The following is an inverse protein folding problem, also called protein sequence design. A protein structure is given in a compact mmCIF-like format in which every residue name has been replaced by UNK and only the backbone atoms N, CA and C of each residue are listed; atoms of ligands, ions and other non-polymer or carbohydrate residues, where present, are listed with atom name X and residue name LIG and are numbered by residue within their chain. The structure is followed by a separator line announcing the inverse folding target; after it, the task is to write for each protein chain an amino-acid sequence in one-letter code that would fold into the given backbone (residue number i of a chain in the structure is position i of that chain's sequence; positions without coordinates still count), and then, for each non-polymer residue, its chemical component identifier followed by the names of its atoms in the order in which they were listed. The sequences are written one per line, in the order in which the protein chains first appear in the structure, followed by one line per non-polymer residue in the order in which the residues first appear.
data_IF_913222920592
#
_entry.id   IF_913222920592
#
_cell.length_a   1.000
_cell.length_b   1.000
_cell.length_c   1.000
_cell.angle_alpha   90.00
_cell.angle_beta   90.00
_cell.angle_gamma   90.00
#
_symmetry.space_group_name_H-M   'P 1'
#
loop_
_entity.id
_entity.type
_entity.pdbx_description
1 polymer ?
#
# COMPACT_ATOMS: atom_id res chain seq x y z
N UNK A 1 -9.93 6.18 56.68
CA UNK A 1 -10.64 5.91 55.67
C UNK A 1 -10.70 6.97 54.54
N UNK A 2 -10.24 7.49 53.24
CA UNK A 2 -10.52 8.96 53.07
C UNK A 2 -12.09 8.45 51.91
N UNK A 3 -12.94 8.98 52.13
CA UNK A 3 -14.14 8.70 51.28
C UNK A 3 -13.82 8.78 50.10
N UNK A 4 -14.31 8.86 48.64
CA UNK A 4 -14.51 8.40 47.12
C UNK A 4 -14.81 10.32 47.36
N UNK A 5 -14.10 11.63 46.58
CA UNK A 5 -14.51 12.23 46.13
C UNK A 5 -15.97 12.43 45.01
N UNK A 6 -16.98 12.70 45.24
CA UNK A 6 -18.45 12.54 44.31
C UNK A 6 -17.96 13.01 43.11
N UNK A 7 -17.48 12.60 41.83
CA UNK A 7 -17.76 12.97 40.76
C UNK A 7 -18.89 14.08 40.64
N UNK A 8 -18.37 15.08 39.96
CA UNK A 8 -18.67 16.66 39.77
C UNK A 8 -20.02 16.58 38.56
N UNK A 9 -21.51 16.84 38.56
CA UNK A 9 -22.61 16.92 37.36
C UNK A 9 -21.89 17.24 36.36
N UNK A 10 -20.63 18.08 35.97
CA UNK A 10 -20.18 17.88 34.43
C UNK A 10 -19.24 16.98 34.28
N UNK A 11 -18.50 16.19 35.36
CA UNK A 11 -18.18 14.74 34.90
C UNK A 11 -18.73 13.89 34.67
N UNK A 12 -19.95 14.03 35.44
CA UNK A 12 -21.15 12.62 34.86
C UNK A 12 -21.62 13.05 33.44
N UNK A 13 -21.95 14.12 33.19
CA UNK A 13 -22.38 14.90 32.00
C UNK A 13 -21.32 14.37 30.75
N UNK A 14 -19.73 14.46 31.05
CA UNK A 14 -19.42 13.84 30.28
C UNK A 14 -18.93 12.70 30.34
N UNK A 15 -19.17 11.77 30.90
CA UNK A 15 -19.16 10.44 30.86
C UNK A 15 -20.14 9.57 30.40
N UNK A 16 -21.40 10.41 30.28
CA UNK A 16 -23.14 10.23 29.78
C UNK A 16 -22.84 10.26 27.82
N UNK A 17 -22.13 11.31 27.40
CA UNK A 17 -21.64 11.80 26.46
C UNK A 17 -20.30 10.63 25.70
N UNK A 18 -19.59 9.93 26.58
CA UNK A 18 -18.36 9.28 25.60
C UNK A 18 -18.90 7.46 25.79
N UNK A 19 -20.24 7.65 27.04
CA UNK A 19 -20.96 5.95 26.60
C UNK A 19 -21.61 6.27 25.14
N UNK A 20 -22.27 7.16 25.02
CA UNK A 20 -23.01 7.53 24.10
C UNK A 20 -22.34 7.60 22.81
N UNK A 21 -21.00 7.79 22.13
CA UNK A 21 -20.24 7.95 21.22
C UNK A 21 -19.66 6.51 21.54
N UNK A 22 -19.64 6.00 22.13
CA UNK A 22 -19.41 4.19 22.15
C UNK A 22 -19.92 3.45 21.11
N UNK A 23 -19.03 3.00 19.87
CA UNK A 23 -19.95 2.10 18.75
C UNK A 23 -19.83 0.40 19.63
N UNK A 24 -19.24 0.28 20.82
CA UNK A 24 -19.30 -0.87 21.00
C UNK A 24 -20.78 -1.53 21.80
N UNK A 25 -21.32 -0.38 22.56
CA UNK A 25 -22.47 -0.60 23.53
C UNK A 25 -23.54 -1.08 21.81
N UNK A 26 -23.52 -0.71 21.10
CA UNK A 26 -24.55 -1.12 19.78
C UNK A 26 -23.77 -2.58 19.60
N UNK A 27 -25.10 -3.31 19.55
CA UNK A 27 -24.65 -5.10 18.68
C UNK A 27 -25.11 -4.55 17.47
N UNK A 28 -23.92 -5.30 16.93
CA UNK A 28 -23.47 -5.54 15.44
C UNK A 28 -24.69 -6.06 14.30
N UNK A 29 -25.86 -6.30 14.16
CA UNK A 29 -26.43 -7.87 13.86
C UNK A 29 -26.26 -7.85 11.88
N UNK A 30 -25.30 -7.05 11.70
CA UNK A 30 -24.62 -6.96 10.38
C UNK A 30 -23.61 -7.24 9.80
N UNK A 31 -22.69 -7.55 10.96
CA UNK A 31 -20.97 -8.27 10.84
C UNK A 31 -20.97 -9.13 10.94
N UNK A 32 -20.62 -9.99 9.98
CA UNK A 32 -20.21 -11.63 10.03
C UNK A 32 -19.12 -11.87 11.21
N UNK A 33 -19.24 -12.75 11.71
CA UNK A 33 -19.24 -13.20 12.52
C UNK A 33 -17.49 -14.38 12.20
N UNK A 34 -17.76 -14.38 11.15
CA UNK A 34 -16.68 -15.65 10.95
C UNK A 34 -15.61 -14.93 10.34
N UNK A 35 -15.52 -13.44 9.89
CA UNK A 35 -14.74 -12.96 9.18
C UNK A 35 -13.51 -12.48 10.76
N UNK A 36 -12.39 -12.93 9.89
CA UNK A 36 -11.16 -12.48 10.83
C UNK A 36 -10.53 -11.29 9.89
N UNK A 37 -9.82 -10.64 10.74
CA UNK A 37 -9.06 -9.52 9.62
C UNK A 37 -7.67 -10.15 9.83
N UNK A 38 -7.64 -9.83 8.33
CA UNK A 38 -5.39 -9.93 7.99
C UNK A 38 -4.56 -9.08 8.47
N UNK A 39 -3.97 -9.88 8.96
CA UNK A 39 -2.53 -9.62 9.77
C UNK A 39 -1.31 -7.95 8.90
N UNK A 40 -1.76 -8.43 8.09
CA UNK A 40 -0.90 -7.62 6.75
C UNK A 40 -1.36 -6.25 6.10
N UNK A 41 -2.56 -5.95 6.61
CA UNK A 41 -3.38 -4.91 5.86
C UNK A 41 -2.48 -3.06 6.03
N UNK A 42 -2.21 -3.37 7.02
CA UNK A 42 -1.63 -1.73 7.28
C UNK A 42 -0.42 -1.26 6.81
N UNK A 43 -0.11 -1.11 5.44
CA UNK A 43 1.13 -1.39 4.73
C UNK A 43 1.12 0.33 4.61
N UNK A 44 2.81 0.65 4.46
CA UNK A 44 3.20 2.34 4.00
C UNK A 44 3.29 1.79 2.90
N UNK A 45 2.98 3.02 1.73
CA UNK A 45 3.09 3.27 0.46
C UNK A 45 4.02 2.90 0.05
N UNK A 46 5.32 3.06 0.38
CA UNK A 46 6.71 2.17 -0.09
C UNK A 46 6.22 0.68 0.18
N UNK A 47 5.96 0.27 0.81
CA UNK A 47 5.48 -1.59 1.13
C UNK A 47 4.32 -1.97 0.14
N UNK A 48 3.67 -1.17 -0.21
CA UNK A 48 2.74 -1.57 -1.21
C UNK A 48 3.14 -1.54 -2.54
N UNK A 49 4.05 -0.48 -3.21
CA UNK A 49 4.66 0.02 -3.91
C UNK A 49 5.94 -1.43 -4.52
N UNK A 50 6.38 -1.81 -3.41
CA UNK A 50 7.48 -2.71 -3.75
C UNK A 50 6.38 -4.04 -3.90
N UNK A 51 5.71 -4.24 -3.24
CA UNK A 51 4.44 -5.20 -3.51
C UNK A 51 3.64 -5.51 -4.85
N UNK A 52 3.35 -4.62 -5.58
CA UNK A 52 2.70 -3.80 -6.97
C UNK A 52 3.96 -4.66 -7.88
N UNK A 53 4.91 -3.74 -7.25
CA UNK A 53 6.29 -4.21 -8.31
C UNK A 53 6.69 -5.49 -8.42
N UNK A 54 6.71 -6.45 -7.46
CA UNK A 54 6.72 -7.72 -7.34
C UNK A 54 6.21 -8.64 -7.93
N UNK A 55 4.76 -8.43 -8.12
CA UNK A 55 3.50 -8.80 -8.64
C UNK A 55 3.85 -8.93 -10.17
N UNK A 56 4.23 -7.80 -10.99
CA UNK A 56 4.35 -7.67 -12.06
C UNK A 56 5.47 -8.41 -12.73
N UNK A 57 6.49 -8.16 -12.16
CA UNK A 57 7.99 -9.35 -12.43
C UNK A 57 7.25 -10.46 -12.20
N UNK A 58 6.48 -11.23 -11.39
CA UNK A 58 6.32 -12.76 -11.30
C UNK A 58 4.73 -12.73 -12.56
N UNK A 59 4.23 -11.48 -12.53
CA UNK A 59 3.20 -11.89 -14.14
C UNK A 59 3.68 -12.06 -15.28
N UNK A 60 4.95 -11.12 -15.29
CA UNK A 60 5.67 -11.38 -16.67
C UNK A 60 6.86 -12.36 -16.65
N UNK A 61 6.81 -13.27 -15.69
CA UNK A 61 8.19 -14.39 -15.51
C UNK A 61 7.40 -15.70 -16.21
N UNK A 62 5.78 -15.43 -16.40
CA UNK A 62 4.70 -17.21 -16.50
C UNK A 62 4.91 -17.03 -18.15
N UNK A 63 5.65 -17.00 -19.66
CA UNK A 63 4.98 -17.76 -20.66
C UNK A 63 6.41 -18.54 -20.66
N UNK A 64 7.12 -18.72 -20.13
CA UNK A 64 8.53 -18.97 -20.91
C UNK A 64 8.95 -20.59 -20.44
N UNK A 65 8.22 -21.12 -19.40
CA UNK A 65 8.15 -22.35 -18.66
C UNK A 65 7.35 -23.31 -19.46
N UNK A 66 7.50 -23.49 -20.44
CA UNK A 66 6.25 -24.82 -21.18
C UNK A 66 7.12 -25.71 -21.94
N UNK A 67 8.40 -24.88 -22.57
CA UNK A 67 9.71 -25.80 -23.00
C UNK A 67 10.71 -26.61 -22.88
N UNK A 68 11.02 -26.22 -21.48
CA UNK A 68 12.15 -26.36 -20.90
C UNK A 68 11.91 -27.09 -19.38
N UNK A 69 12.57 -28.46 -19.40
CA UNK A 69 12.38 -29.11 -18.64
C UNK A 69 11.38 -30.50 -18.31
N UNK A 70 10.78 -31.23 -18.54
CA UNK A 70 10.93 -32.65 -17.63
C UNK A 70 12.14 -32.78 -17.20
N UNK A 71 11.70 -33.73 -15.74
CA UNK A 71 12.14 -34.20 -14.82
C UNK A 71 12.60 -33.37 -13.50
N UNK A 72 11.87 -33.36 -12.25
CA UNK A 72 12.07 -33.78 -11.51
C UNK A 72 11.04 -33.80 -9.84
N UNK A 73 10.13 -35.15 -10.32
CA UNK A 73 9.44 -35.53 -8.99
C UNK A 73 10.22 -35.95 -7.84
N UNK A 74 10.26 -35.93 -6.80
CA UNK A 74 10.57 -37.00 -5.52
C UNK A 74 9.68 -37.65 -5.54
N UNK A 75 9.78 -38.75 -6.23
CA UNK A 75 8.75 -39.72 -5.83
C UNK A 75 8.53 -40.21 -4.32
N UNK A 76 6.98 -40.18 -3.48
CA UNK A 76 6.49 -40.27 -2.77
C UNK A 76 6.31 -41.83 -2.65
N UNK A 77 7.19 -42.48 -2.34
CA UNK A 77 6.74 -44.11 -2.11
C UNK A 77 5.49 -44.54 -0.90
N UNK A 78 4.32 -44.96 -1.62
CA UNK A 78 2.73 -45.26 -0.49
C UNK A 78 3.21 -46.26 0.65
N UNK A 79 3.51 -46.15 1.43
CA UNK A 79 3.46 -46.89 2.55
C UNK A 79 2.94 -46.45 4.00
N UNK A 80 2.00 -47.20 4.52
CA UNK A 80 0.77 -46.70 5.64
C UNK A 80 0.87 -46.25 6.66
N UNK A 81 0.32 -45.24 7.48
CA UNK A 81 0.48 -44.97 8.64
C UNK A 81 -0.35 -43.93 9.31
N UNK A 82 -1.07 -44.01 10.64
CA UNK A 82 -2.00 -43.28 11.34
C UNK A 82 -1.09 -41.95 11.45
N UNK A 83 -2.13 -40.54 11.49
CA UNK A 83 -2.36 -39.36 12.65
C UNK A 83 -1.21 -38.54 11.95
N UNK A 84 -1.57 -36.84 12.43
CA UNK A 84 -1.12 -35.95 12.42
C UNK A 84 -1.16 -35.00 11.19
N UNK A 85 -1.68 -33.94 12.16
CA UNK A 85 -1.87 -32.44 11.93
C UNK A 85 -0.63 -31.83 10.69
N UNK A 86 -1.23 -30.69 10.04
CA UNK A 86 -0.15 -29.54 9.79
C UNK A 86 0.38 -29.76 8.43
N UNK A 87 0.06 -28.79 7.74
CA UNK A 87 0.29 -28.02 6.48
C UNK A 87 -0.32 -26.69 6.29
N UNK A 88 0.46 -25.78 6.39
CA UNK A 88 -0.04 -24.19 5.99
C UNK A 88 0.19 -24.32 4.38
N UNK A 89 -1.19 -24.37 3.34
CA UNK A 89 -1.80 -24.23 2.26
C UNK A 89 -2.19 -22.38 2.06
N UNK A 90 -1.27 -21.91 1.72
CA UNK A 90 -1.59 -20.41 1.19
C UNK A 90 -3.02 -20.15 0.57
N UNK A 91 -4.43 -20.26 0.91
CA UNK A 91 -5.50 -20.78 0.71
C UNK A 91 -6.10 -18.86 0.41
N UNK A 92 -5.88 -18.34 -1.24
CA UNK A 92 -5.86 -17.21 -1.79
C UNK A 92 -6.94 -18.11 -2.87
N UNK A 93 -8.21 -18.11 -1.99
CA UNK A 93 -9.85 -17.89 -3.14
C UNK A 93 -10.83 -18.23 -2.24
N UNK A 94 -11.86 -16.83 -2.21
CA UNK A 94 -13.11 -16.53 -2.35
C UNK A 94 -13.10 -17.19 -3.79
N UNK A 95 -13.82 -18.08 -4.30
CA UNK A 95 -14.54 -18.68 -5.21
C UNK A 95 -15.50 -19.94 -4.81
N UNK A 96 -16.53 -19.74 -3.71
CA UNK A 96 -17.53 -21.09 -3.83
C UNK A 96 -18.76 -20.65 -4.74
N UNK A 97 -18.45 -21.76 -6.01
CA UNK A 97 -20.01 -21.61 -6.40
C UNK A 97 -19.85 -23.49 -6.92
N UNK A 98 -21.36 -24.08 -7.26
CA UNK A 98 -21.81 -25.57 -6.44
C UNK A 98 -21.29 -26.79 -7.08
N UNK A 99 -21.71 -27.74 -6.41
CA UNK A 99 -21.53 -29.21 -6.75
C UNK A 99 -23.17 -29.35 -7.79
N UNK A 100 -22.14 -30.05 -8.54
CA UNK A 100 -23.37 -30.59 -9.47
C UNK A 100 -23.29 -32.21 -9.43
N UNK A 101 -24.57 -32.96 -9.25
CA UNK A 101 -24.54 -34.04 -9.39
C UNK A 101 -23.95 -35.16 -9.94
N UNK A 102 -24.51 -36.19 -9.41
CA UNK A 102 -24.08 -38.09 -10.29
C UNK A 102 -24.96 -37.94 -11.15
N UNK A 103 -24.53 -38.27 -12.38
CA UNK A 103 -24.97 -38.67 -13.81
C UNK A 103 -24.76 -39.70 -14.21
N UNK A 104 -24.89 -40.45 -14.38
CA UNK A 104 -24.50 -41.76 -15.41
C UNK A 104 -24.40 -42.12 -16.99
N UNK A 105 -24.01 -41.64 -17.69
CA UNK A 105 -23.95 -41.63 -19.17
C UNK A 105 -22.64 -41.28 -19.78
N UNK A 106 -22.19 -42.21 -20.72
CA UNK A 106 -21.21 -42.27 -22.18
C UNK A 106 -21.66 -41.68 -22.98
N UNK A 107 -20.63 -40.37 -23.10
CA UNK A 107 -20.83 -39.72 -24.19
C UNK A 107 -19.58 -38.98 -24.92
N UNK A 108 -18.76 -39.29 -25.51
CA UNK A 108 -17.69 -38.29 -26.19
C UNK A 108 -18.03 -37.39 -26.68
N UNK A 109 -17.90 -35.94 -26.18
CA UNK A 109 -18.05 -34.69 -26.16
C UNK A 109 -18.18 -33.96 -25.05
N UNK A 110 -16.99 -33.92 -24.27
CA UNK A 110 -17.47 -32.77 -23.02
C UNK A 110 -16.33 -32.07 -22.88
N UNK A 111 -16.30 -30.58 -23.60
CA UNK A 111 -15.44 -29.69 -23.65
C UNK A 111 -15.31 -29.48 -22.12
N UNK A 112 -13.59 -29.77 -21.75
CA UNK A 112 -13.29 -29.70 -20.64
C UNK A 112 -13.47 -28.39 -19.79
N UNK A 113 -14.26 -27.93 -19.52
CA UNK A 113 -14.71 -26.69 -18.56
C UNK A 113 -12.96 -25.87 -18.05
N UNK A 114 -12.26 -26.78 -17.19
CA UNK A 114 -11.09 -26.49 -17.08
C UNK A 114 -10.31 -26.00 -18.15
N UNK A 115 -10.37 -26.53 -18.87
CA UNK A 115 -9.55 -26.35 -20.21
C UNK A 115 -10.07 -25.04 -20.70
N UNK A 116 -11.61 -24.78 -20.97
CA UNK A 116 -11.81 -23.63 -21.50
C UNK A 116 -11.93 -21.99 -20.36
N UNK A 117 -11.58 -23.05 -19.43
CA UNK A 117 -11.84 -21.51 -18.22
C UNK A 117 -9.73 -21.21 -18.44
N UNK A 118 -9.14 -21.95 -18.88
CA UNK A 118 -7.98 -21.85 -18.80
C UNK A 118 -7.21 -20.96 -19.97
N UNK A 119 -8.20 -21.60 -21.04
CA UNK A 119 -8.53 -20.69 -22.67
C UNK A 119 -8.67 -19.71 -22.74
N UNK A 120 -10.18 -19.02 -21.86
CA UNK A 120 -10.67 -18.07 -21.36
C UNK A 120 -9.51 -16.95 -20.79
N UNK A 121 -9.21 -17.40 -20.08
CA UNK A 121 -7.99 -16.79 -19.07
C UNK A 121 -7.31 -16.06 -19.51
N UNK A 122 -6.18 -17.04 -20.30
CA UNK A 122 -5.50 -16.80 -21.12
C UNK A 122 -5.68 -15.57 -22.14
N UNK A 123 -6.91 -15.55 -22.72
CA UNK A 123 -7.46 -14.82 -23.88
C UNK A 123 -7.63 -13.08 -23.47
N UNK A 124 -8.47 -13.25 -22.36
CA UNK A 124 -8.94 -11.96 -21.16
C UNK A 124 -7.54 -11.33 -20.68
N UNK A 125 -6.47 -12.33 -20.70
CA UNK A 125 -4.88 -11.29 -20.00
C UNK A 125 -4.34 -11.09 -21.50
N UNK A 126 -4.48 -11.99 -22.58
CA UNK A 126 -4.03 -11.44 -23.39
C UNK A 126 -4.45 -9.63 -24.12
N UNK A 127 -6.01 -9.81 -24.18
CA UNK A 127 -6.62 -8.83 -24.56
C UNK A 127 -6.78 -7.38 -23.69
N UNK A 128 -6.47 -7.68 -22.03
CA UNK A 128 -6.20 -6.67 -21.17
C UNK A 128 -4.72 -6.19 -21.38
N UNK A 129 -3.88 -7.06 -22.13
CA UNK A 129 -2.44 -6.30 -22.35
C UNK A 129 -2.32 -5.62 -24.25
N UNK A 130 -3.06 -5.94 -24.66
CA UNK A 130 -3.22 -5.25 -25.79
C UNK A 130 -4.19 -4.09 -25.94
N UNK A 131 -3.99 -2.78 -25.77
CA UNK A 131 -4.70 -1.22 -25.83
C UNK A 131 -5.16 -1.21 -26.99
N UNK A 132 -6.31 -0.77 -27.44
CA UNK A 132 -7.26 -0.88 -28.64
C UNK A 132 -6.90 0.40 -29.61
N UNK A 133 -6.10 -0.29 -30.47
CA UNK A 133 -5.32 1.40 -31.26
C UNK A 133 -4.21 1.70 -31.77
N UNK A 134 -3.21 1.06 -32.25
CA UNK A 134 -2.51 2.01 -33.03
C UNK A 134 -1.28 2.73 -32.73
N UNK A 135 -0.03 2.36 -33.21
CA UNK A 135 1.08 3.11 -33.24
C UNK A 135 1.97 3.47 -32.35
N UNK A 136 3.19 2.94 -32.72
CA UNK A 136 4.52 3.05 -32.09
C UNK A 136 4.53 3.16 -30.46
N UNK A 137 5.90 2.17 -29.94
CA UNK A 137 6.35 2.01 -28.28
C UNK A 137 4.85 2.55 -27.62
N UNK A 138 4.52 0.73 -27.04
CA UNK A 138 3.54 0.87 -25.81
C UNK A 138 3.08 -0.67 -25.72
N UNK A 139 3.96 -1.36 -24.92
CA UNK A 139 4.12 -2.58 -23.88
C UNK A 139 4.25 -2.32 -22.52
N UNK A 140 4.33 -1.46 -21.98
CA UNK A 140 4.41 -1.85 -20.61
C UNK A 140 4.39 -0.10 -20.22
N UNK A 141 3.33 0.45 -19.40
CA UNK A 141 3.45 1.72 -19.06
C UNK A 141 4.96 1.80 -17.59
N UNK A 142 5.45 2.74 -17.62
CA UNK A 142 5.91 2.71 -16.66
C UNK A 142 5.72 2.44 -15.42
N UNK A 143 6.76 0.79 -15.04
CA UNK A 143 6.70 0.25 -13.72
C UNK A 143 6.00 1.20 -12.77
N UNK A 144 5.37 1.23 -11.64
CA UNK A 144 4.65 2.36 -10.74
C UNK A 144 5.80 2.21 -9.75
N UNK A 145 7.05 2.71 -9.60
CA UNK A 145 8.40 2.99 -9.00
C UNK A 145 7.95 4.32 -7.82
N UNK A 146 8.58 4.42 -7.13
CA UNK A 146 8.69 5.22 -5.99
C UNK A 146 8.62 7.26 -6.45
N UNK A 147 9.40 6.69 -7.33
CA UNK A 147 9.23 7.99 -8.46
C UNK A 147 8.81 8.78 -9.28
N UNK A 148 8.05 7.77 -9.87
CA UNK A 148 6.57 8.01 -10.48
C UNK A 148 5.70 8.02 -10.28
N UNK A 149 5.32 7.53 -8.91
CA UNK A 149 3.77 8.36 -8.22
C UNK A 149 3.97 9.58 -8.14
N UNK A 150 5.14 10.31 -7.78
CA UNK A 150 4.46 11.40 -7.94
C UNK A 150 4.78 12.46 -9.09
N UNK A 151 4.66 13.59 -9.53
CA UNK A 151 4.78 14.58 -10.30
C UNK A 151 6.27 14.95 -10.95
N UNK A 152 6.19 14.69 -12.11
CA UNK A 152 7.69 15.49 -12.55
C UNK A 152 8.42 16.40 -12.20
N UNK A 153 9.82 16.60 -11.68
CA UNK A 153 10.11 17.76 -11.35
C UNK A 153 10.47 18.99 -12.10
N UNK A 154 10.39 20.25 -11.51
CA UNK A 154 9.91 21.55 -12.84
C UNK A 154 11.56 21.80 -12.82
N UNK A 155 11.30 22.12 -14.17
CA UNK A 155 12.65 22.74 -14.70
C UNK A 155 13.20 24.42 -14.54
N UNK A 156 11.64 25.08 -14.14
CA UNK A 156 11.46 26.07 -14.22
C UNK A 156 12.16 27.01 -13.17
N UNK A 157 13.22 28.31 -13.45
CA UNK A 157 12.99 29.06 -12.62
C UNK A 157 12.67 28.96 -10.99
N UNK A 158 13.32 28.85 -10.18
CA UNK A 158 12.35 28.93 -8.64
C UNK A 158 12.13 30.23 -8.15
N UNK A 159 11.33 31.19 -8.27
CA UNK A 159 11.20 32.72 -6.94
C UNK A 159 11.66 32.02 -5.60
N UNK A 160 12.68 32.99 -5.33
CA UNK A 160 12.88 33.21 -4.28
C UNK A 160 12.53 34.20 -2.67
N UNK A 161 12.34 33.73 -2.18
CA UNK A 161 11.17 34.23 -0.66
C UNK A 161 12.07 34.05 0.28
N UNK A 162 11.65 34.97 1.54
CA UNK A 162 12.59 34.93 2.77
C UNK A 162 11.76 34.14 3.26
N UNK A 163 12.34 33.15 4.03
CA UNK A 163 12.37 31.74 5.14
C UNK A 163 11.22 32.44 6.36
N UNK A 164 11.70 33.54 6.87
CA UNK A 164 10.62 34.14 7.76
C UNK A 164 9.53 35.00 7.21
N UNK A 165 9.99 35.77 6.56
CA UNK A 165 8.83 37.09 6.05
C UNK A 165 7.42 36.50 5.09
N UNK A 166 7.93 35.88 4.36
CA UNK A 166 7.14 35.49 3.17
C UNK A 166 7.48 36.59 2.11
N UNK A 167 8.51 37.97 2.22
CA UNK A 167 8.69 38.58 0.51
C UNK A 167 9.75 38.41 0.06
N UNK A 168 9.91 38.59 -1.04
CA UNK A 168 10.92 38.60 -2.50
C UNK A 168 12.13 38.60 -1.52
N UNK A 169 13.06 37.21 -1.54
CA UNK A 169 14.50 37.68 -0.77
C UNK A 169 15.82 37.15 -1.74
N UNK A 170 16.06 38.41 -2.48
CA UNK A 170 17.42 38.55 -3.18
C UNK A 170 18.85 38.27 -1.91
N UNK A 171 18.95 37.70 -0.94
CA UNK A 171 19.94 37.62 -0.30
C UNK A 171 19.82 36.27 0.67
N UNK A 172 21.15 35.75 1.10
CA UNK A 172 20.97 34.73 1.73
C UNK A 172 21.95 34.49 2.35
N UNK A 173 22.04 33.47 4.07
CA UNK A 173 23.05 33.69 4.95
C UNK A 173 24.34 32.61 4.49
N UNK A 174 25.62 32.74 4.56
CA UNK A 174 26.11 31.56 3.76
C UNK A 174 26.44 30.43 5.41
N UNK A 175 25.81 30.79 6.79
CA UNK A 175 26.37 29.94 7.81
C UNK A 175 24.86 29.48 7.92
N UNK A 176 23.59 30.16 7.84
CA UNK A 176 22.40 29.85 8.69
C UNK A 176 21.48 28.80 7.00
N UNK A 177 22.04 28.96 6.01
CA UNK A 177 21.21 29.21 4.30
C UNK A 177 19.55 29.66 4.27
N UNK A 178 19.34 30.41 5.52
CA UNK A 178 18.26 31.34 5.75
C UNK A 178 18.33 32.04 4.05
N UNK A 179 16.97 32.08 3.70
CA UNK A 179 16.85 33.65 2.78
C UNK A 179 16.34 34.77 3.27
N UNK A 180 16.50 36.38 3.22
CA UNK A 180 16.49 37.20 3.67
C UNK A 180 15.98 38.36 2.65
N UNK A 181 15.06 39.54 3.24
CA UNK A 181 15.09 40.32 2.53
C UNK A 181 15.73 41.61 2.64
N UNK A 182 16.08 42.25 4.07
CA UNK A 182 16.74 43.38 4.60
C UNK A 182 17.37 43.09 6.02
N UNK A 183 18.25 44.04 6.25
CA UNK A 183 19.47 44.14 7.55
C UNK A 183 18.22 43.64 8.83
N UNK A 184 17.14 43.92 8.97
CA UNK A 184 16.14 43.75 10.02
C UNK A 184 15.76 42.66 10.15
N UNK A 185 15.42 41.61 9.19
CA UNK A 185 15.31 40.00 8.91
C UNK A 185 17.04 39.65 9.56
N UNK A 186 18.12 39.87 8.83
CA UNK A 186 19.21 39.15 8.58
C UNK A 186 19.61 39.48 10.55
N UNK A 187 19.48 40.64 11.15
CA UNK A 187 19.72 40.81 12.29
C UNK A 187 18.71 39.92 13.33
N UNK A 188 17.44 39.75 12.97
CA UNK A 188 17.09 38.55 13.67
C UNK A 188 17.37 37.21 14.10
N UNK A 189 18.02 36.89 12.28
CA UNK A 189 18.69 35.48 11.97
C UNK A 189 19.81 35.53 13.00
N UNK A 190 20.76 36.15 13.41
CA UNK A 190 21.26 36.41 14.22
C UNK A 190 21.34 36.18 15.79
N UNK A 191 20.23 36.42 16.07
CA UNK A 191 19.65 36.33 17.33
C UNK A 191 18.55 34.93 17.79
N UNK A 192 18.92 34.75 16.59
CA UNK A 192 17.81 33.03 16.70
C UNK A 192 18.72 32.32 17.30
N UNK A 193 17.91 31.28 18.96
CA UNK A 193 18.42 30.40 19.29
C UNK A 193 18.93 29.34 18.26
N UNK A 194 20.11 28.07 18.85
CA UNK A 194 20.02 27.19 18.41
C UNK A 194 19.23 26.35 17.82
N UNK A 195 19.30 26.18 16.68
CA UNK A 195 18.39 25.17 15.84
C UNK A 195 17.36 25.66 15.44
N UNK A 196 16.66 26.82 16.03
CA UNK A 196 15.94 27.36 15.14
C UNK A 196 15.99 27.63 13.79
N UNK A 197 17.07 27.83 13.28
CA UNK A 197 17.47 28.18 11.66
C UNK A 197 17.22 26.36 10.63
N UNK A 198 17.28 25.78 11.23
CA UNK A 198 17.41 24.33 11.21
C UNK A 198 15.78 23.87 11.00
N UNK A 199 14.72 24.49 11.97
CA UNK A 199 13.05 24.17 11.65
C UNK A 199 12.76 25.11 10.23
N UNK A 200 13.10 26.64 10.19
CA UNK A 200 13.02 27.34 9.12
C UNK A 200 13.53 26.61 7.97
N UNK A 201 14.32 25.94 8.19
CA UNK A 201 14.94 25.17 6.59
C UNK A 201 13.92 23.42 6.26
N UNK A 202 13.57 23.21 7.48
CA UNK A 202 12.88 22.34 7.43
C UNK A 202 11.22 22.04 6.86
N UNK A 203 11.03 23.73 7.55
CA UNK A 203 8.93 24.26 6.55
C UNK A 203 9.88 24.37 5.22
N UNK A 204 10.84 25.24 4.44
CA UNK A 204 11.12 25.10 3.36
C UNK A 204 11.45 23.21 2.86
N UNK A 205 11.58 22.97 3.13
CA UNK A 205 12.33 21.38 3.23
C UNK A 205 13.88 21.12 2.11
N UNK A 206 14.48 22.21 2.96
CA UNK A 206 15.79 21.89 2.84
C UNK A 206 16.74 21.33 3.93
N UNK A 207 16.30 20.95 4.75
CA UNK A 207 16.84 20.53 6.38
C UNK A 207 17.63 19.54 6.12
N UNK A 208 18.80 19.09 6.57
CA UNK A 208 20.01 18.27 6.21
C UNK A 208 19.91 17.17 7.59
N UNK A 209 19.18 16.42 7.37
CA UNK A 209 19.28 15.37 9.18
C UNK A 209 20.53 14.33 8.81
N UNK A 210 21.42 14.76 9.47
CA UNK A 210 22.67 13.90 9.41
C UNK A 210 22.09 13.04 10.18
N UNK A 211 22.70 11.05 9.38
CA UNK A 211 22.02 10.40 9.61
C UNK A 211 23.16 9.20 10.26
#
# INVERSE_FOLDING_TARGET
MAAPKEATEAQLAHQALLDELDIHSIHKSFRNPSWKPNQRRNKNIKTILGDASRREASALATPQQEEGSAAATPARTTRGGRGGNDDDGLSTSGASTPAAGNGSGNNDNNPNLAQASRSLSKLVLEKSLRPNGGGAAGGSGPSVTYTNVESAPSLAHTKRYCDITGLPAPYVDPKTRLRYHDKEVFGLIRTLPQGAAEQYLEARGAHTVLK
#
